data_IF_931015790516
#
_entry.id   IF_931015790516
#
_cell.length_a   1.000
_cell.length_b   1.000
_cell.length_c   1.000
_cell.angle_alpha   90.00
_cell.angle_beta   90.00
_cell.angle_gamma   90.00
#
_symmetry.space_group_name_H-M   'P 1'
#
loop_
_entity.id
_entity.type
_entity.pdbx_description
1 polymer ?
#
# COMPACT_ATOMS: atom_id res chain seq x y z
N UNK A 1 44.07 -25.68 10.40
CA UNK A 1 45.29 -24.67 9.98
C UNK A 1 44.88 -23.00 10.88
N UNK A 2 45.34 -22.98 12.19
CA UNK A 2 44.77 -22.05 12.96
C UNK A 2 45.94 -20.81 12.72
N UNK A 3 44.97 -19.85 12.27
CA UNK A 3 46.01 -18.34 11.83
C UNK A 3 46.52 -17.97 13.01
N UNK A 4 47.98 -17.91 13.00
CA UNK A 4 48.85 -17.31 13.77
C UNK A 4 48.59 -15.71 14.04
N UNK A 5 48.35 -15.30 14.82
CA UNK A 5 47.65 -13.87 15.26
C UNK A 5 48.84 -13.34 15.15
N UNK A 6 49.35 -11.87 14.38
CA UNK A 6 50.46 -11.62 14.22
C UNK A 6 50.21 -10.26 15.44
N UNK A 7 51.75 -9.57 16.43
CA UNK A 7 51.40 -8.78 17.42
C UNK A 7 50.52 -7.72 17.34
N UNK A 8 50.25 -7.14 16.65
CA UNK A 8 49.69 -5.95 16.16
C UNK A 8 48.27 -6.34 16.04
N UNK A 9 47.97 -7.74 15.62
CA UNK A 9 46.05 -7.88 15.79
C UNK A 9 45.99 -8.41 16.86
N UNK A 10 46.73 -8.88 17.47
CA UNK A 10 46.49 -8.90 19.24
C UNK A 10 46.82 -7.61 20.04
N UNK A 11 47.83 -6.39 19.72
CA UNK A 11 47.36 -5.62 20.25
C UNK A 11 46.26 -4.83 20.10
N UNK A 12 45.70 -4.53 19.27
CA UNK A 12 44.66 -4.30 18.58
C UNK A 12 43.23 -4.72 19.43
N UNK A 13 43.12 -6.14 19.14
CA UNK A 13 42.33 -6.86 20.46
C UNK A 13 42.15 -6.86 21.56
N UNK A 14 43.42 -7.01 22.34
CA UNK A 14 44.43 -6.09 23.33
C UNK A 14 42.96 -5.02 23.83
N UNK A 15 43.17 -3.47 22.68
CA UNK A 15 43.20 -2.32 23.06
C UNK A 15 41.38 -2.27 22.81
N UNK A 16 40.93 -3.04 22.21
CA UNK A 16 39.37 -3.12 21.76
C UNK A 16 38.81 -3.58 23.20
N UNK A 17 39.35 -4.70 23.53
CA UNK A 17 38.81 -5.20 24.94
C UNK A 17 39.00 -4.45 26.45
N UNK A 18 39.77 -3.14 26.15
CA UNK A 18 39.83 -2.29 27.40
C UNK A 18 39.00 -1.37 27.42
N UNK A 19 37.95 -1.51 26.46
CA UNK A 19 36.53 -0.89 26.88
C UNK A 19 35.51 -1.65 26.68
N UNK A 20 35.72 -2.75 26.75
CA UNK A 20 34.39 -3.95 26.54
C UNK A 20 33.80 -4.41 25.33
N UNK A 21 34.19 -3.67 24.24
CA UNK A 21 33.84 -3.72 22.83
C UNK A 21 34.37 -4.33 22.04
N UNK A 22 34.11 -5.16 21.57
CA UNK A 22 35.21 -6.22 20.48
C UNK A 22 35.08 -5.28 19.09
N UNK A 23 36.18 -5.72 18.52
CA UNK A 23 37.07 -4.38 17.62
C UNK A 23 36.12 -4.66 16.29
N UNK A 24 35.45 -5.99 16.03
CA UNK A 24 34.26 -5.94 15.41
C UNK A 24 32.79 -5.02 14.76
N UNK A 25 32.81 -4.76 16.54
CA UNK A 25 31.69 -4.61 17.01
C UNK A 25 31.48 -2.93 16.59
N UNK A 26 32.70 -2.36 16.51
CA UNK A 26 32.89 -0.75 16.54
C UNK A 26 31.91 -0.03 15.32
N UNK A 27 32.34 -0.74 13.90
CA UNK A 27 31.42 -0.39 12.66
C UNK A 27 30.13 -0.50 13.17
N UNK A 28 29.54 -1.24 13.87
CA UNK A 28 27.82 -1.60 14.16
C UNK A 28 27.45 -0.85 15.12
N UNK A 29 28.11 -0.40 16.05
CA UNK A 29 28.14 0.25 16.76
C UNK A 29 27.68 2.23 16.26
N UNK A 30 28.98 2.32 15.56
CA UNK A 30 29.06 3.99 15.04
C UNK A 30 27.71 3.92 14.22
N UNK A 31 27.22 2.94 13.29
CA UNK A 31 25.59 3.04 12.41
C UNK A 31 25.03 3.24 13.84
N UNK A 32 24.71 2.41 14.66
CA UNK A 32 23.37 2.36 15.82
C UNK A 32 23.71 4.02 16.71
N UNK A 33 24.29 4.44 16.53
CA UNK A 33 24.68 6.04 17.04
C UNK A 33 24.06 6.83 16.61
N UNK A 34 24.46 6.76 15.06
CA UNK A 34 24.19 7.61 14.11
C UNK A 34 22.54 7.25 13.61
N UNK A 35 21.96 6.84 13.82
CA UNK A 35 20.86 5.90 13.54
C UNK A 35 19.61 7.34 14.13
N UNK A 36 18.59 7.38 13.22
CA UNK A 36 17.78 8.20 13.48
C UNK A 36 16.56 7.89 12.50
N UNK A 37 14.87 7.68 13.57
CA UNK A 37 14.04 7.40 12.94
C UNK A 37 12.89 8.32 13.95
N UNK A 38 11.67 8.54 13.43
CA UNK A 38 10.44 8.96 13.90
C UNK A 38 9.68 7.85 14.20
N UNK A 39 9.35 8.53 15.63
CA UNK A 39 8.86 7.88 16.39
C UNK A 39 7.06 7.48 15.70
N UNK A 40 6.83 8.76 15.50
CA UNK A 40 5.12 9.50 14.81
C UNK A 40 5.28 8.72 13.47
N UNK A 41 6.30 8.23 12.94
CA UNK A 41 6.02 7.29 11.82
C UNK A 41 7.59 6.31 11.46
N UNK A 42 7.05 5.56 12.49
CA UNK A 42 7.84 4.30 12.33
C UNK A 42 7.81 3.45 10.84
N UNK A 43 6.93 3.28 10.70
CA UNK A 43 6.88 2.39 9.47
C UNK A 43 7.79 2.55 8.61
N UNK A 44 7.63 4.02 8.38
CA UNK A 44 8.30 4.51 6.73
C UNK A 44 9.97 4.93 7.06
N UNK A 45 10.06 5.06 8.50
CA UNK A 45 11.18 5.88 8.96
C UNK A 45 12.56 5.15 9.09
N UNK A 46 11.93 3.68 10.13
CA UNK A 46 12.87 2.59 10.90
C UNK A 46 13.36 1.96 9.56
N UNK A 47 12.58 1.45 8.93
CA UNK A 47 13.58 0.48 7.77
C UNK A 47 14.54 1.25 6.80
N UNK A 48 14.36 2.25 6.08
CA UNK A 48 15.58 2.93 6.30
C UNK A 48 16.70 3.17 7.13
N UNK A 49 16.35 3.54 7.93
CA UNK A 49 17.60 4.19 8.94
C UNK A 49 17.90 2.76 9.45
N UNK A 50 17.40 1.41 9.53
CA UNK A 50 17.98 0.07 9.91
C UNK A 50 18.84 -0.63 8.70
N UNK A 51 18.55 0.21 7.29
CA UNK A 51 19.46 -0.11 5.90
C UNK A 51 20.85 -0.58 6.24
N UNK A 52 21.57 0.48 6.63
CA UNK A 52 22.85 0.28 6.90
C UNK A 52 23.57 -0.61 8.07
N UNK A 53 22.33 -0.53 9.02
CA UNK A 53 23.11 -1.48 10.36
C UNK A 53 22.63 -3.23 9.81
N UNK A 54 21.51 -2.87 8.95
CA UNK A 54 21.31 -4.93 8.26
C UNK A 54 22.42 -5.01 7.75
N UNK A 55 23.39 -4.38 6.81
CA UNK A 55 24.58 -4.73 5.98
C UNK A 55 25.43 -5.86 6.69
N UNK A 56 25.61 -4.81 7.20
CA UNK A 56 26.91 -5.38 8.88
C UNK A 56 26.47 -6.27 9.78
N UNK A 57 25.07 -5.83 10.07
CA UNK A 57 24.71 -6.78 11.18
C UNK A 57 24.82 -8.02 10.99
N UNK A 58 24.24 -8.13 10.13
CA UNK A 58 23.56 -10.02 9.45
C UNK A 58 24.92 -10.83 9.08
N UNK A 59 26.23 -10.24 8.77
CA UNK A 59 27.10 -11.11 8.80
C UNK A 59 28.00 -11.51 10.05
N UNK A 60 28.07 -10.07 11.16
CA UNK A 60 28.27 -10.46 12.20
C UNK A 60 27.07 -10.97 12.98
N UNK A 61 26.45 -11.18 12.99
CA UNK A 61 25.03 -12.14 13.99
C UNK A 61 25.37 -13.59 13.86
N UNK A 62 25.66 -14.19 11.60
CA UNK A 62 25.87 -15.38 11.23
C UNK A 62 27.76 -15.74 12.33
N UNK A 63 28.74 -15.39 12.48
CA UNK A 63 29.52 -15.40 13.36
C UNK A 63 29.27 -15.61 14.89
N UNK A 64 28.63 -14.72 15.29
CA UNK A 64 28.44 -14.77 16.90
C UNK A 64 27.44 -15.02 17.48
N UNK A 65 25.84 -15.65 16.55
CA UNK A 65 25.02 -16.01 17.25
C UNK A 65 24.36 -14.87 18.58
N UNK A 66 23.54 -15.49 19.09
CA UNK A 66 22.29 -15.19 19.92
C UNK A 66 23.04 -14.45 20.91
N UNK A 67 24.72 -15.71 21.83
CA UNK A 67 25.50 -15.65 22.78
C UNK A 67 25.91 -13.85 22.57
N UNK A 68 26.51 -13.57 21.48
CA UNK A 68 26.98 -12.20 21.15
C UNK A 68 26.48 -11.12 21.56
N UNK A 69 24.67 -11.24 21.50
CA UNK A 69 24.09 -10.28 21.96
C UNK A 69 23.86 -9.84 22.95
N UNK A 70 24.78 -9.98 23.73
CA UNK A 70 25.13 -9.63 25.28
C UNK A 70 26.43 -8.63 25.17
N UNK A 71 26.75 -8.51 24.43
CA UNK A 71 27.92 -7.75 24.11
C UNK A 71 27.57 -6.00 23.44
N UNK A 72 26.24 -6.10 23.69
CA UNK A 72 25.66 -4.99 23.01
C UNK A 72 24.95 -4.13 24.25
N UNK A 73 25.68 -2.72 24.34
CA UNK A 73 25.36 -1.64 25.17
C UNK A 73 23.49 -2.04 25.27
N UNK A 74 22.91 -2.38 26.66
CA UNK A 74 21.38 -2.35 27.05
C UNK A 74 20.83 -0.94 26.50
N UNK A 75 21.13 0.23 26.16
CA UNK A 75 20.38 1.25 25.29
C UNK A 75 20.11 1.25 24.02
N UNK A 76 20.73 0.46 23.64
CA UNK A 76 20.35 -0.49 21.86
C UNK A 76 19.37 -1.23 21.84
N UNK A 77 18.97 -1.77 22.66
CA UNK A 77 18.11 -3.15 23.28
C UNK A 77 17.01 -3.12 22.28
N UNK A 78 16.14 -1.39 22.57
CA UNK A 78 14.83 -1.15 21.20
C UNK A 78 15.20 -1.27 20.05
N UNK A 79 16.38 -0.46 19.30
CA UNK A 79 16.67 -1.00 17.79
C UNK A 79 16.93 -2.17 17.44
N UNK A 80 17.14 -3.31 18.52
CA UNK A 80 17.79 -4.40 18.27
C UNK A 80 16.72 -5.43 18.35
N UNK A 81 15.55 -5.03 18.98
CA UNK A 81 14.53 -5.66 19.10
C UNK A 81 13.45 -5.18 17.43
N UNK A 82 13.08 -3.99 17.03
CA UNK A 82 11.96 -3.66 16.00
C UNK A 82 13.48 -4.66 15.13
N UNK A 83 14.63 -4.60 14.77
CA UNK A 83 15.65 -5.27 14.40
C UNK A 83 15.02 -6.49 14.04
N UNK A 84 14.61 -6.78 14.77
CA UNK A 84 14.85 -8.42 14.85
C UNK A 84 13.12 -9.20 14.57
N UNK A 85 12.09 -8.02 14.77
CA UNK A 85 10.96 -7.96 14.30
C UNK A 85 10.59 -8.03 12.93
N UNK A 86 11.01 -6.69 12.34
CA UNK A 86 11.29 -6.00 11.03
C UNK A 86 11.86 -7.06 9.90
N UNK A 87 12.97 -8.13 10.79
CA UNK A 87 13.74 -9.08 9.27
C UNK A 87 13.61 -10.22 9.91
N UNK A 88 12.81 -10.58 10.93
CA UNK A 88 12.00 -11.93 11.14
C UNK A 88 13.68 -13.17 11.90
N UNK A 89 14.03 -12.40 12.49
CA UNK A 89 15.18 -12.69 13.58
C UNK A 89 14.45 -13.62 14.33
N UNK A 90 14.12 -14.65 14.54
CA UNK A 90 13.27 -15.39 15.76
C UNK A 90 14.19 -15.59 16.96
N UNK A 91 15.24 -16.09 16.57
CA UNK A 91 16.29 -16.63 17.68
C UNK A 91 17.17 -15.25 18.54
N UNK A 92 16.95 -13.48 17.82
CA UNK A 92 17.21 -12.65 18.50
C UNK A 92 15.77 -12.08 18.92
N UNK A 93 14.84 -12.48 18.86
CA UNK A 93 13.58 -11.91 19.31
C UNK A 93 13.11 -12.78 20.51
N UNK A 94 13.33 -14.33 21.22
CA UNK A 94 13.65 -14.99 21.89
C UNK A 94 14.54 -14.03 22.73
N UNK A 95 15.39 -14.41 22.70
CA UNK A 95 16.43 -13.39 23.42
C UNK A 95 16.36 -12.36 23.78
N UNK A 96 15.51 -11.09 23.02
CA UNK A 96 15.01 -10.05 23.98
C UNK A 96 14.16 -10.07 24.33
N UNK A 97 12.98 -10.83 24.05
CA UNK A 97 11.56 -10.90 24.93
C UNK A 97 12.48 -11.66 26.45
N UNK A 98 12.90 -11.98 26.54
CA UNK A 98 13.52 -13.04 27.97
C UNK A 98 14.30 -12.15 28.93
N UNK A 99 15.32 -11.02 28.33
CA UNK A 99 15.97 -9.99 28.76
C UNK A 99 15.33 -8.25 28.75
N UNK A 100 14.20 -8.32 28.28
CA UNK A 100 13.60 -6.59 28.08
C UNK A 100 12.49 -6.86 28.97
N UNK A 101 11.80 -6.14 29.92
CA UNK A 101 11.16 -5.90 29.95
C UNK A 101 9.80 -5.32 28.98
N UNK A 102 9.33 -5.48 27.68
CA UNK A 102 8.80 -4.63 26.79
C UNK A 102 7.40 -4.79 27.00
N UNK A 103 6.82 -3.76 27.53
CA UNK A 103 5.53 -3.33 27.94
C UNK A 103 4.56 -3.32 26.52
N UNK A 104 4.98 -3.01 25.58
CA UNK A 104 4.55 -2.76 24.31
C UNK A 104 5.37 -3.14 23.57
N UNK A 105 4.91 -4.21 22.64
CA UNK A 105 5.26 -4.70 21.41
C UNK A 105 4.56 -3.93 19.76
N UNK A 106 5.62 -3.64 18.83
CA UNK A 106 4.82 -3.17 17.59
C UNK A 106 4.39 -3.77 17.10
N UNK A 107 3.50 -4.59 16.92
CA UNK A 107 3.45 -6.26 15.64
C UNK A 107 3.29 -6.16 14.57
N UNK A 108 2.98 -4.89 13.89
CA UNK A 108 2.82 -4.10 12.65
C UNK A 108 4.39 -3.79 11.70
N UNK A 109 5.50 -4.18 12.63
CA UNK A 109 6.94 -4.12 11.77
C UNK A 109 6.95 -5.67 11.70
N UNK A 110 6.67 -6.52 11.66
CA UNK A 110 6.58 -7.87 11.64
C UNK A 110 5.55 -8.33 10.39
N UNK A 111 4.21 -8.14 10.86
CA UNK A 111 3.42 -8.14 9.61
C UNK A 111 3.35 -7.38 8.29
N UNK A 112 4.13 -6.08 8.59
CA UNK A 112 4.61 -5.53 7.12
C UNK A 112 5.30 -6.06 6.68
N UNK A 113 6.24 -6.22 7.01
CA UNK A 113 7.85 -6.98 6.57
C UNK A 113 7.17 -8.15 6.46
N UNK A 114 6.65 -8.93 6.16
CA UNK A 114 5.40 -10.35 5.67
C UNK A 114 6.42 -11.55 6.67
N UNK A 115 6.81 -11.01 7.69
CA UNK A 115 7.52 -11.93 8.61
C UNK A 115 6.91 -12.67 9.46
N UNK A 116 6.38 -14.41 8.63
CA UNK A 116 6.14 -14.98 9.24
C UNK A 116 6.20 -15.98 10.79
N UNK A 117 7.49 -16.03 11.04
CA UNK A 117 8.25 -16.52 12.09
C UNK A 117 7.66 -15.54 12.91
N UNK A 118 7.73 -14.70 13.05
CA UNK A 118 7.89 -13.73 13.79
C UNK A 118 6.26 -12.93 14.30
N UNK A 119 5.73 -13.19 13.74
CA UNK A 119 4.33 -13.01 13.66
C UNK A 119 3.73 -14.35 14.61
N UNK A 120 4.09 -15.47 14.34
CA UNK A 120 3.98 -16.71 14.75
C UNK A 120 4.62 -16.62 16.50
N UNK A 121 5.63 -16.25 17.16
CA UNK A 121 6.30 -15.86 18.04
C UNK A 121 5.23 -14.81 18.98
N UNK A 122 5.00 -13.97 18.22
CA UNK A 122 4.20 -12.78 18.75
C UNK A 122 2.94 -13.48 19.65
N UNK A 123 2.16 -14.25 18.55
CA UNK A 123 0.88 -14.98 18.54
C UNK A 123 0.56 -15.58 20.08
N UNK A 124 1.93 -16.71 20.11
CA UNK A 124 2.26 -17.37 20.94
C UNK A 124 2.39 -16.92 22.08
N UNK A 125 3.82 -15.47 22.46
CA UNK A 125 4.04 -15.00 23.81
C UNK A 125 3.16 -13.68 24.09
N UNK A 126 2.44 -13.05 23.43
CA UNK A 126 1.46 -11.74 23.11
C UNK A 126 -0.03 -12.24 22.88
N UNK A 127 -0.72 -12.90 23.84
CA UNK A 127 -2.37 -12.93 22.94
C UNK A 127 -3.25 -12.00 23.36
N UNK A 128 -2.73 -10.77 23.64
CA UNK A 128 -3.56 -9.50 24.19
C UNK A 128 -3.44 -8.62 23.21
N UNK A 129 -2.26 -8.79 21.75
CA UNK A 129 -1.90 -7.86 20.97
C UNK A 129 -3.26 -7.07 20.26
N UNK A 130 -2.49 -5.98 19.74
CA UNK A 130 -3.89 -5.29 18.87
C UNK A 130 -4.06 -5.89 17.68
N UNK A 131 -5.00 -7.26 17.32
CA UNK A 131 -5.00 -7.93 16.98
C UNK A 131 -6.15 -7.70 15.36
N UNK A 132 -6.82 -6.21 15.47
CA UNK A 132 -7.73 -5.39 14.42
C UNK A 132 -6.73 -4.87 13.34
N UNK A 133 -6.50 -3.94 14.16
CA UNK A 133 -4.80 -3.36 12.88
C UNK A 133 -3.98 -4.37 12.33
N UNK A 134 -3.57 -5.25 13.40
CA UNK A 134 -2.43 -6.55 12.30
C UNK A 134 -3.30 -6.98 11.27
N UNK A 135 -4.73 -7.43 11.77
CA UNK A 135 -5.33 -8.05 10.15
C UNK A 135 -5.44 -7.21 9.09
N UNK A 136 -5.89 -5.72 9.47
CA UNK A 136 -6.05 -4.99 8.66
C UNK A 136 -3.96 -4.65 8.06
N UNK A 137 -3.40 -4.81 8.60
CA UNK A 137 -2.44 -4.23 7.89
C UNK A 137 -1.37 -5.80 7.10
N UNK A 138 -2.34 -6.83 7.43
CA UNK A 138 -1.65 -7.93 6.99
C UNK A 138 -2.48 -8.28 5.61
N UNK A 139 -3.60 -7.17 5.38
CA UNK A 139 -4.57 -7.19 4.13
C UNK A 139 -3.62 -6.33 3.47
N UNK A 140 -3.70 -4.86 3.81
CA UNK A 140 -3.14 -3.53 2.89
C UNK A 140 -1.52 -3.95 2.33
N UNK A 141 -0.59 -4.99 3.01
CA UNK A 141 0.43 -5.16 2.53
C UNK A 141 0.42 -6.53 1.79
N UNK A 142 -0.83 -7.41 1.46
CA UNK A 142 -0.89 -8.41 0.89
C UNK A 142 -0.52 -9.96 1.26
N UNK A 143 -0.17 -9.74 2.84
CA UNK A 143 0.57 -11.23 3.49
C UNK A 143 -0.07 -12.39 3.65
N UNK A 144 -0.28 -12.92 2.64
CA UNK A 144 -1.37 -13.74 2.85
C UNK A 144 -0.76 -15.27 3.73
N UNK A 145 0.07 -15.77 4.23
CA UNK A 145 0.34 -16.45 5.11
C UNK A 145 0.21 -16.05 6.61
N UNK A 146 0.18 -14.34 6.88
CA UNK A 146 0.19 -14.08 8.01
C UNK A 146 -1.17 -14.04 8.17
N UNK A 147 -2.00 -13.61 7.34
CA UNK A 147 -3.82 -13.30 7.23
C UNK A 147 -4.24 -14.74 7.59
N UNK A 148 -3.33 -15.92 6.92
CA UNK A 148 -4.03 -17.23 7.56
C UNK A 148 -3.93 -17.86 8.24
N UNK A 149 -2.54 -17.39 9.56
CA UNK A 149 -1.83 -17.71 10.79
C UNK A 149 -2.97 -16.78 11.58
N UNK A 150 -3.35 -15.43 11.07
CA UNK A 150 -4.06 -14.91 12.40
C UNK A 150 -5.72 -15.43 12.63
N UNK A 151 -6.19 -15.48 11.17
CA UNK A 151 -7.48 -16.49 10.81
C UNK A 151 -7.53 -17.61 11.85
N UNK A 152 -6.84 -18.37 11.90
CA UNK A 152 -6.70 -19.92 12.56
C UNK A 152 -6.64 -19.65 14.19
N UNK A 153 -5.78 -18.60 14.62
CA UNK A 153 -6.01 -18.02 16.15
C UNK A 153 -7.34 -17.55 16.33
N UNK A 154 -8.45 -17.64 15.75
CA UNK A 154 -9.51 -16.80 15.97
C UNK A 154 -9.43 -15.46 15.75
N UNK A 155 -8.48 -14.66 14.87
CA UNK A 155 -8.72 -13.22 14.77
C UNK A 155 -10.04 -12.71 13.94
N UNK A 156 -10.77 -11.79 14.06
CA UNK A 156 -12.30 -11.78 12.83
C UNK A 156 -11.67 -10.70 12.03
N UNK A 157 -11.87 -11.01 10.40
CA UNK A 157 -11.75 -9.77 9.80
C UNK A 157 -12.46 -8.54 10.14
N UNK A 158 -11.61 -7.51 9.55
CA UNK A 158 -12.23 -6.24 10.01
C UNK A 158 -13.52 -6.42 8.82
N UNK A 159 -14.27 -5.78 9.41
CA UNK A 159 -15.96 -4.97 8.72
C UNK A 159 -15.71 -4.71 7.18
N UNK A 160 -14.44 -3.54 6.96
CA UNK A 160 -13.90 -2.89 6.30
C UNK A 160 -12.94 -4.53 5.13
N UNK A 161 -12.67 -5.21 5.14
CA UNK A 161 -11.69 -6.15 4.44
C UNK A 161 -11.98 -6.21 2.96
N UNK A 162 -12.58 -6.48 2.27
CA UNK A 162 -12.94 -6.40 1.30
C UNK A 162 -12.47 -4.59 0.42
N UNK A 163 -13.04 -3.99 1.51
CA UNK A 163 -12.71 -2.28 0.82
C UNK A 163 -11.16 -2.66 0.57
N UNK A 164 -10.95 -3.10 1.81
CA UNK A 164 -9.04 -2.68 1.91
C UNK A 164 -8.55 -3.43 0.55
N UNK A 165 -8.74 -4.84 0.55
CA UNK A 165 -8.42 -5.68 -0.74
C UNK A 165 -8.66 -5.41 -2.05
N UNK A 166 -9.69 -4.44 -2.05
CA UNK A 166 -10.24 -3.69 -3.57
C UNK A 166 -9.20 -2.39 -3.92
N UNK A 167 -9.18 -1.89 -2.95
CA UNK A 167 -8.34 -0.43 -3.09
C UNK A 167 -6.89 -0.63 -3.08
N UNK A 168 -5.96 -1.83 -2.64
CA UNK A 168 -4.63 -2.48 -2.58
C UNK A 168 -4.74 -3.68 -3.26
N UNK A 169 -5.40 -4.27 -4.44
CA UNK A 169 -5.58 -4.85 -5.60
C UNK A 169 -4.89 -6.40 -4.64
N UNK A 170 -5.30 -6.86 -3.37
CA UNK A 170 -5.11 -7.75 -3.11
C UNK A 170 -5.76 -8.92 -3.50
N UNK A 171 -5.15 -9.87 -4.77
CA UNK A 171 -6.10 -10.56 -5.59
C UNK A 171 -6.24 -11.79 -4.45
N UNK A 172 -5.03 -12.12 -4.37
CA UNK A 172 -4.13 -13.24 -3.31
C UNK A 172 -5.35 -13.66 -2.38
N UNK A 173 -5.31 -12.15 -1.72
CA UNK A 173 -6.10 -12.49 -0.50
C UNK A 173 -8.21 -12.36 -0.79
N UNK A 174 -8.17 -11.69 -1.97
CA UNK A 174 -9.39 -11.52 -2.12
C UNK A 174 -10.28 -12.81 -2.55
N UNK A 175 -9.03 -13.77 -3.40
CA UNK A 175 -9.08 -15.48 -3.55
C UNK A 175 -9.87 -15.97 -1.91
N UNK A 176 -8.74 -15.64 -1.29
CA UNK A 176 -9.25 -16.74 -0.32
C UNK A 176 -10.63 -16.25 0.37
N UNK A 177 -10.78 -14.90 0.74
CA UNK A 177 -11.65 -14.30 1.23
C UNK A 177 -13.54 -14.87 0.79
N UNK A 178 -13.00 -15.31 -0.62
CA UNK A 178 -14.10 -16.00 -1.49
C UNK A 178 -14.05 -17.60 -0.96
N UNK A 179 -13.18 -18.12 -1.09
CA UNK A 179 -12.83 -19.16 -0.78
C UNK A 179 -13.61 -19.46 0.73
N UNK A 180 -12.63 -18.85 1.79
CA UNK A 180 -13.55 -19.34 3.05
C UNK A 180 -15.19 -18.68 2.71
N UNK A 181 -15.60 -18.87 1.97
CA UNK A 181 -17.11 -17.91 2.08
C UNK A 181 -17.45 -16.39 3.22
N UNK A 182 -16.54 -16.01 3.52
CA UNK A 182 -16.19 -14.95 4.10
C UNK A 182 -17.30 -13.73 3.78
N UNK A 183 -18.09 -13.27 4.57
CA UNK A 183 -19.47 -12.40 4.62
C UNK A 183 -19.17 -10.91 4.16
N UNK A 184 -19.39 -10.93 2.93
CA UNK A 184 -19.42 -9.83 1.86
C UNK A 184 -20.61 -9.26 2.45
N UNK A 185 -20.29 -7.70 3.66
CA UNK A 185 -20.87 -6.55 4.08
C UNK A 185 -22.25 -5.60 2.83
N UNK A 186 -22.99 -5.82 2.84
CA UNK A 186 -23.70 -4.52 2.12
C UNK A 186 -23.43 -3.70 2.10
N UNK A 187 -22.95 -2.86 3.04
CA UNK A 187 -22.82 -1.92 3.19
C UNK A 187 -21.23 -0.76 2.42
N UNK A 188 -20.43 -2.03 1.76
CA UNK A 188 -19.35 -1.18 0.95
C UNK A 188 -19.35 -2.09 -0.61
N UNK A 189 -21.09 -2.80 -0.73
CA UNK A 189 -20.42 -3.18 -2.52
C UNK A 189 -20.40 -2.32 -3.79
N UNK A 190 -20.74 -1.17 -3.78
CA UNK A 190 -20.43 -0.16 -4.88
C UNK A 190 -19.11 0.30 -4.11
N UNK A 191 -18.85 0.75 -3.13
CA UNK A 191 -17.62 1.50 -2.69
C UNK A 191 -16.24 0.59 -3.43
N UNK A 192 -16.06 -0.98 -2.71
CA UNK A 192 -15.86 -1.73 -3.11
C UNK A 192 -14.66 -1.56 -4.99
N UNK A 193 -15.81 -1.61 -5.48
CA UNK A 193 -15.33 -1.60 -7.02
C UNK A 193 -14.62 -0.19 -7.20
N UNK A 194 -15.23 0.90 -6.76
CA UNK A 194 -14.78 2.38 -7.33
C UNK A 194 -13.70 2.54 -6.65
N UNK A 195 -13.41 1.99 -5.52
CA UNK A 195 -11.84 2.16 -5.26
C UNK A 195 -10.92 1.16 -5.89
N UNK A 196 -11.56 0.02 -6.43
CA UNK A 196 -10.34 -0.83 -7.31
C UNK A 196 -10.38 0.08 -8.63
N UNK A 197 -11.46 0.61 -8.96
CA UNK A 197 -11.40 1.26 -10.59
C UNK A 197 -10.42 2.43 -10.07
N UNK A 198 -10.40 3.20 -8.87
CA UNK A 198 -9.64 4.32 -8.98
C UNK A 198 -8.08 4.38 -8.53
N UNK A 199 -7.79 2.87 -8.26
CA UNK A 199 -6.33 2.60 -7.88
C UNK A 199 -6.13 2.14 -9.41
N UNK A 200 -6.13 1.76 -10.46
CA UNK A 200 -6.39 0.81 -11.38
C UNK A 200 -5.73 -0.62 -11.47
N UNK A 201 -6.60 -1.26 -10.45
CA UNK A 201 -6.78 -2.58 -9.99
C UNK A 201 -7.37 -3.52 -10.98
N UNK A 202 -7.49 -3.89 -12.75
CA UNK A 202 -8.26 -4.03 -13.55
C UNK A 202 -8.37 -5.93 -13.28
N UNK A 203 -7.13 -6.57 -12.67
CA UNK A 203 -7.60 -7.70 -12.12
C UNK A 203 -8.13 -7.87 -11.30
N UNK A 204 -8.30 -7.34 -10.10
CA UNK A 204 -9.97 -7.00 -8.89
C UNK A 204 -11.21 -6.83 -9.61
N UNK A 205 -11.28 -5.83 -10.20
CA UNK A 205 -12.45 -5.83 -11.26
C UNK A 205 -12.94 -7.12 -12.39
N UNK A 206 -11.83 -8.09 -12.61
CA UNK A 206 -12.05 -8.48 -13.56
C UNK A 206 -12.89 -10.54 -12.08
N UNK A 207 -12.16 -10.06 -11.12
CA UNK A 207 -12.15 -11.06 -10.52
C UNK A 207 -13.60 -10.80 -9.71
N UNK A 208 -13.94 -9.81 -8.97
CA UNK A 208 -15.30 -9.65 -8.84
C UNK A 208 -16.40 -9.67 -9.91
N UNK A 209 -16.30 -9.09 -10.97
CA UNK A 209 -17.50 -9.66 -12.38
C UNK A 209 -17.36 -11.23 -12.69
N UNK A 210 -15.98 -12.28 -12.66
CA UNK A 210 -15.69 -13.42 -12.93
C UNK A 210 -16.58 -14.11 -11.82
N UNK A 211 -16.36 -13.94 -10.47
CA UNK A 211 -17.10 -14.58 -8.98
C UNK A 211 -18.86 -14.04 -9.12
N UNK A 212 -19.48 -13.35 -9.86
CA UNK A 212 -20.59 -13.29 -9.46
C UNK A 212 -20.94 -11.80 -8.78
N UNK A 213 -20.11 -11.36 -8.51
CA UNK A 213 -20.44 -9.75 -7.16
C UNK A 213 -21.42 -8.62 -8.47
N UNK A 214 -21.69 -9.16 -9.04
CA UNK A 214 -22.86 -7.90 -9.79
C UNK A 214 -23.34 -6.66 -8.52
N UNK A 215 -23.82 -6.99 -8.04
CA UNK A 215 -24.14 -5.62 -6.53
C UNK A 215 -23.04 -4.83 -6.22
N UNK A 216 -22.07 -5.48 -6.57
CA UNK A 216 -20.64 -4.60 -6.03
C UNK A 216 -20.23 -3.34 -7.48
N UNK A 217 -21.00 -3.24 -8.35
CA UNK A 217 -20.44 -2.80 -9.75
C UNK A 217 -22.13 -1.44 -9.75
N UNK A 218 -21.75 0.02 -9.55
CA UNK A 218 -21.80 1.39 -9.87
C UNK A 218 -21.87 1.94 -11.09
N UNK A 219 -22.20 3.05 -11.28
CA UNK A 219 -21.75 3.82 -12.33
C UNK A 219 -20.50 4.57 -11.52
N UNK A 220 -20.52 4.85 -10.79
CA UNK A 220 -19.18 5.08 -9.67
C UNK A 220 -17.64 4.73 -10.00
N UNK A 221 -17.86 3.25 -10.53
CA UNK A 221 -16.64 2.96 -11.13
C UNK A 221 -16.15 3.02 -11.97
N UNK A 222 -17.16 3.43 -13.13
CA UNK A 222 -16.25 3.83 -14.58
C UNK A 222 -15.80 5.50 -14.60
N UNK A 223 -16.54 5.97 -13.66
CA UNK A 223 -16.75 8.13 -13.19
C UNK A 223 -15.35 7.75 -12.93
N UNK A 224 -14.88 6.64 -11.60
CA UNK A 224 -13.64 6.91 -10.76
C UNK A 224 -12.55 6.43 -12.03
N UNK A 225 -12.41 4.99 -12.48
CA UNK A 225 -11.64 4.61 -13.41
C UNK A 225 -11.49 6.24 -14.53
N UNK A 226 -12.56 6.74 -14.98
CA UNK A 226 -12.43 7.53 -15.99
C UNK A 226 -11.37 8.98 -15.32
N UNK A 227 -12.13 9.35 -14.00
CA UNK A 227 -11.51 10.26 -13.52
C UNK A 227 -9.66 10.30 -13.08
N UNK A 228 -9.17 8.92 -13.08
CA UNK A 228 -7.65 8.88 -12.53
C UNK A 228 -7.19 8.17 -14.34
N UNK A 229 -7.38 7.90 -15.27
CA UNK A 229 -7.21 8.23 -16.64
C UNK A 229 -6.97 6.13 -17.08
N UNK A 230 -7.70 5.45 -16.08
CA UNK A 230 -7.63 3.77 -16.26
C UNK A 230 -8.33 3.36 -17.60
N UNK A 231 -7.79 3.98 -19.06
CA UNK A 231 -8.60 3.40 -19.15
C UNK A 231 -9.04 2.05 -19.73
N UNK A 232 -8.32 1.17 -20.01
CA UNK A 232 -8.52 -0.40 -19.66
C UNK A 232 -9.48 -0.46 -18.62
N UNK A 233 -9.97 -0.26 -17.36
CA UNK A 233 -11.06 -0.67 -16.73
C UNK A 233 -11.84 -0.08 -17.56
N UNK A 234 -12.06 1.26 -17.89
CA UNK A 234 -13.22 1.45 -18.75
C UNK A 234 -13.72 1.32 -19.82
N UNK A 235 -12.82 0.66 -20.74
CA UNK A 235 -13.35 -0.54 -21.46
C UNK A 235 -13.81 -1.60 -21.29
N UNK A 236 -12.97 -2.32 -19.97
CA UNK A 236 -13.74 -3.68 -19.12
C UNK A 236 -15.08 -3.38 -18.95
N UNK A 237 -15.18 -2.05 -18.13
CA UNK A 237 -16.62 -2.05 -17.67
C UNK A 237 -17.73 -1.77 -18.87
N UNK A 238 -17.14 -1.15 -19.98
CA UNK A 238 -18.00 -0.54 -20.73
C UNK A 238 -18.45 -2.07 -21.54
N UNK A 239 -17.89 -2.87 -21.69
CA UNK A 239 -17.76 -4.57 -22.39
C UNK A 239 -18.77 -5.23 -21.81
N UNK A 240 -18.23 -5.51 -20.45
CA UNK A 240 -18.77 -6.33 -19.65
C UNK A 240 -20.21 -5.79 -18.32
N UNK A 241 -20.39 -4.83 -18.46
CA UNK A 241 -21.06 -4.23 -17.46
C UNK A 241 -21.90 -3.22 -18.20
N UNK A 242 -22.95 -2.59 -17.70
CA UNK A 242 -24.40 -1.70 -17.97
C UNK A 242 -24.90 -0.84 -17.33
N UNK A 243 -24.25 -0.70 -16.24
CA UNK A 243 -24.43 0.47 -15.64
C UNK A 243 -24.11 1.94 -16.10
N UNK A 244 -22.79 1.96 -16.24
CA UNK A 244 -22.48 3.04 -17.49
C UNK A 244 -21.59 3.97 -16.94
N UNK A 245 -21.66 5.14 -17.24
CA UNK A 245 -20.51 6.18 -16.28
C UNK A 245 -21.98 7.21 -16.00
N UNK A 246 -21.69 8.01 -15.42
CA UNK A 246 -22.38 9.64 -15.82
C UNK A 246 -21.77 10.78 -16.46
N UNK A 247 -22.08 11.64 -16.58
CA UNK A 247 -21.16 12.82 -17.10
C UNK A 247 -20.16 13.14 -16.31
N UNK A 248 -19.95 12.53 -14.92
CA UNK A 248 -18.53 13.28 -14.52
C UNK A 248 -17.49 12.10 -15.02
N UNK A 249 -17.24 11.28 -15.64
CA UNK A 249 -16.70 10.75 -15.96
C UNK A 249 -16.11 11.15 -17.25
N UNK A 250 -16.52 11.83 -18.12
CA UNK A 250 -16.16 12.78 -19.22
C UNK A 250 -15.48 14.08 -18.77
N UNK A 251 -16.21 14.83 -17.93
CA UNK A 251 -15.68 16.10 -17.27
C UNK A 251 -14.05 15.81 -16.81
N UNK A 252 -14.61 14.26 -15.81
CA UNK A 252 -13.32 14.39 -15.00
C UNK A 252 -11.84 14.11 -15.49
N UNK A 253 -12.06 12.90 -16.92
CA UNK A 253 -11.02 12.36 -17.53
C UNK A 253 -10.17 14.13 -18.10
N UNK A 254 -11.70 14.43 -18.79
CA UNK A 254 -11.40 16.29 -19.41
C UNK A 254 -10.50 16.90 -18.54
N UNK A 255 -10.89 17.24 -16.94
CA UNK A 255 -9.66 17.88 -15.87
C UNK A 255 -8.80 17.54 -15.57
N UNK A 256 -8.87 16.26 -15.67
CA UNK A 256 -7.33 15.84 -15.35
C UNK A 256 -6.53 15.58 -16.27
N UNK A 257 -6.37 15.20 -17.52
CA UNK A 257 -5.76 14.95 -18.24
C UNK A 257 -6.11 13.56 -19.80
N UNK A 258 -6.88 13.34 -19.31
CA UNK A 258 -7.21 11.55 -19.56
C UNK A 258 -7.25 11.62 -21.02
N UNK A 259 -6.86 11.91 -22.19
CA UNK A 259 -7.45 11.62 -23.60
C UNK A 259 -7.87 10.80 -24.53
N UNK A 260 -7.30 9.62 -23.96
CA UNK A 260 -7.55 8.46 -24.73
C UNK A 260 -8.73 8.20 -23.48
N UNK A 261 -8.98 8.53 -22.62
CA UNK A 261 -10.15 8.52 -22.07
C UNK A 261 -11.29 8.77 -22.43
N UNK A 262 -10.83 10.21 -22.95
CA UNK A 262 -12.29 11.02 -23.30
C UNK A 262 -12.30 10.71 -24.72
N UNK A 263 -11.04 10.19 -25.43
CA UNK A 263 -11.15 9.68 -26.87
C UNK A 263 -12.56 8.51 -26.95
N UNK A 264 -12.14 8.03 -26.07
CA UNK A 264 -12.95 6.33 -26.13
C UNK A 264 -13.85 6.59 -25.78
N UNK A 265 -14.53 7.30 -24.69
CA UNK A 265 -16.10 8.00 -24.06
C UNK A 265 -17.10 8.53 -25.14
N UNK A 266 -16.06 9.73 -26.00
CA UNK A 266 -16.50 10.28 -27.02
C UNK A 266 -16.97 9.30 -27.86
N UNK A 267 -15.83 8.45 -28.91
CA UNK A 267 -16.42 7.79 -29.82
C UNK A 267 -17.72 6.17 -29.46
N UNK A 268 -17.64 6.58 -28.12
CA UNK A 268 -19.15 5.46 -27.70
C UNK A 268 -20.24 6.89 -27.77
N UNK A 269 -20.32 7.62 -27.12
CA UNK A 269 -21.49 8.30 -27.28
C UNK A 269 -21.85 8.22 -28.54
N UNK A 270 -21.23 8.82 -29.43
CA UNK A 270 -21.56 8.83 -31.26
C UNK A 270 -21.98 7.24 -31.66
N UNK A 271 -21.70 6.61 -31.00
CA UNK A 271 -22.15 5.24 -31.42
C UNK A 271 -23.48 4.45 -30.83
N UNK A 272 -23.84 4.97 -29.22
CA UNK A 272 -24.38 4.54 -28.57
C UNK A 272 -25.67 5.44 -28.04
N UNK A 273 -26.30 5.83 -29.05
CA UNK A 273 -27.28 6.68 -28.76
C UNK A 273 -28.61 5.53 -28.75
N UNK A 274 -28.52 4.57 -28.08
CA UNK A 274 -30.24 4.12 -28.05
C UNK A 274 -29.89 2.99 -27.21
N UNK A 275 -28.94 2.68 -26.32
CA UNK A 275 -28.85 1.19 -25.44
C UNK A 275 -28.36 1.85 -23.81
N UNK A 276 -27.48 2.53 -23.24
CA UNK A 276 -27.37 2.26 -22.10
C UNK A 276 -27.29 4.00 -21.31
N UNK A 277 -28.28 3.96 -20.51
CA UNK A 277 -28.28 5.64 -20.39
C UNK A 277 -27.44 6.28 -19.37
N UNK A 278 -26.91 6.77 -20.08
CA UNK A 278 -25.60 8.20 -19.28
C UNK A 278 -26.88 9.68 -18.97
N UNK A 279 -27.23 10.17 -17.84
CA UNK A 279 -27.31 10.97 -17.43
C UNK A 279 -26.52 12.12 -18.05
N UNK A 280 -26.84 13.10 -18.96
CA UNK A 280 -27.57 14.07 -19.89
C UNK A 280 -26.52 14.61 -20.56
N UNK A 281 -26.53 15.04 -21.86
CA UNK A 281 -26.43 16.40 -22.35
C UNK A 281 -24.83 16.91 -23.12
N UNK A 282 -24.95 17.44 -24.34
CA UNK A 282 -23.43 17.56 -24.81
C UNK A 282 -22.39 18.43 -24.34
N UNK A 283 -21.73 18.28 -23.38
CA UNK A 283 -20.40 18.92 -23.78
C UNK A 283 -19.71 19.34 -25.04
N UNK A 284 -19.32 20.59 -24.83
CA UNK A 284 -18.84 20.94 -26.20
C UNK A 284 -16.80 19.83 -26.66
N UNK A 285 -17.15 18.93 -26.69
CA UNK A 285 -16.41 17.85 -26.92
C UNK A 285 -15.23 17.76 -28.29
N UNK A 286 -16.70 17.70 -28.74
CA UNK A 286 -16.57 17.81 -30.76
C UNK A 286 -15.73 18.85 -31.26
N UNK A 287 -16.11 20.31 -30.67
CA UNK A 287 -15.05 21.21 -31.07
C UNK A 287 -13.56 21.02 -30.86
N UNK A 288 -13.07 20.24 -29.88
CA UNK A 288 -11.96 20.30 -28.71
C UNK A 288 -11.49 18.82 -29.76
N UNK A 289 -12.07 17.93 -30.09
CA UNK A 289 -11.00 16.88 -31.00
C UNK A 289 -10.76 16.74 -32.08
N UNK A 290 -11.59 17.91 -33.39
CA UNK A 290 -11.19 18.69 -34.38
C UNK A 290 -9.89 19.22 -34.51
N UNK A 291 -9.29 19.50 -33.48
CA UNK A 291 -8.25 19.93 -33.62
C UNK A 291 -7.06 19.18 -33.54
N UNK A 292 -7.00 18.27 -33.95
CA UNK A 292 -6.27 16.46 -34.37
C UNK A 292 -4.48 17.16 -33.88
N UNK A 293 -4.10 18.18 -34.77
CA UNK A 293 -2.76 18.64 -34.88
C UNK A 293 -1.65 19.44 -34.08
N UNK A 294 -2.12 20.04 -32.80
CA UNK A 294 -1.61 20.81 -31.81
C UNK A 294 -1.65 20.14 -30.50
N UNK A 295 -2.42 18.64 -30.34
CA UNK A 295 -2.46 18.45 -29.01
C UNK A 295 -1.69 18.21 -27.68
N UNK A 296 -0.67 18.54 -27.80
CA UNK A 296 0.25 18.16 -26.84
C UNK A 296 0.31 19.87 -25.85
N UNK A 297 0.33 20.95 -26.86
CA UNK A 297 0.63 22.26 -25.88
C UNK A 297 -0.86 22.93 -26.22
N UNK A 298 -1.82 22.65 -27.11
CA UNK A 298 -3.43 22.60 -26.31
C UNK A 298 -3.86 22.28 -24.87
N UNK A 299 -3.26 20.82 -24.96
CA UNK A 299 -3.64 19.97 -23.35
C UNK A 299 -3.60 21.11 -22.27
N UNK A 300 -1.91 21.87 -22.23
CA UNK A 300 -1.37 22.12 -20.80
C UNK A 300 -2.37 23.85 -21.22
N UNK A 301 -2.42 24.70 -22.15
CA UNK A 301 -3.44 25.89 -22.26
C UNK A 301 -5.02 25.51 -22.10
N UNK A 302 -5.57 24.35 -22.23
CA UNK A 302 -6.99 23.83 -21.83
C UNK A 302 -7.12 24.04 -20.10
N UNK A 303 -6.26 22.99 -19.50
CA UNK A 303 -5.59 22.79 -18.36
C UNK A 303 -5.77 24.16 -17.39
N UNK A 304 -4.65 25.32 -17.90
CA UNK A 304 -4.64 26.43 -17.22
C UNK A 304 -6.18 26.92 -17.49
N UNK A 305 -6.90 27.03 -18.20
CA UNK A 305 -8.04 27.84 -18.68
C UNK A 305 -8.97 27.06 -17.89
N UNK A 306 -9.24 25.40 -17.78
CA UNK A 306 -10.22 25.16 -16.66
C UNK A 306 -9.98 25.59 -15.72
N UNK A 307 -8.36 25.18 -15.05
CA UNK A 307 -7.97 26.03 -13.57
C UNK A 307 -8.47 27.25 -13.34
N UNK A 308 -8.53 28.57 -14.22
CA UNK A 308 -8.85 29.44 -14.13
C UNK A 308 -10.31 29.48 -14.33
N UNK A 309 -10.95 28.80 -14.67
CA UNK A 309 -12.47 29.25 -14.39
C UNK A 309 -13.08 28.36 -13.02
N UNK A 310 -12.41 27.72 -13.15
CA UNK A 310 -12.47 27.20 -11.22
C UNK A 310 -12.11 27.13 -9.93
N UNK A 311 -10.82 28.14 -10.43
CA UNK A 311 -10.27 28.74 -9.42
C UNK A 311 -10.55 30.18 -8.44
N UNK A 312 -12.02 30.51 -9.73
CA UNK A 312 -12.88 31.82 -9.52
C UNK A 312 -13.57 31.22 -8.40
N UNK A 313 -13.34 31.08 -7.33
CA UNK A 313 -14.32 30.83 -5.72
C UNK A 313 -14.97 32.00 -4.98
N UNK A 314 -15.80 32.32 -6.31
CA UNK A 314 -16.96 33.84 -5.96
C UNK A 314 -18.03 33.48 -7.33
N UNK A 315 -19.01 32.15 -7.00
CA UNK A 315 -20.20 32.84 -6.68
C UNK A 315 -21.28 31.87 -7.36
N UNK A 316 -21.42 30.81 -6.14
CA UNK A 316 -23.32 30.32 -6.84
C UNK A 316 -23.60 31.06 -7.90
N UNK A 317 -24.39 30.82 -9.00
CA UNK A 317 -25.12 30.73 -9.30
C UNK A 317 -25.44 29.62 -10.43
N UNK A 318 -25.78 28.46 -10.52
CA UNK A 318 -26.71 27.90 -12.02
C UNK A 318 -27.73 28.51 -12.40
N UNK A 319 -27.91 29.44 -13.41
CA UNK A 319 -28.44 30.26 -14.42
C UNK A 319 -27.66 31.19 -15.56
N UNK A 320 -28.56 30.43 -16.39
CA UNK A 320 -28.56 31.32 -17.71
C UNK A 320 -26.98 30.96 -18.43
N UNK A 321 -27.56 30.10 -19.49
CA UNK A 321 -27.05 29.89 -20.92
C UNK A 321 -27.78 30.23 -22.01
N UNK A 322 -27.42 31.00 -22.58
CA UNK A 322 -28.40 31.71 -23.67
C UNK A 322 -28.43 30.54 -24.89
N UNK A 323 -29.85 30.49 -25.38
CA UNK A 323 -29.84 29.68 -26.42
C UNK A 323 -29.55 30.88 -27.90
N UNK A 324 -28.60 30.15 -28.54
CA UNK A 324 -28.98 30.24 -29.93
C UNK A 324 -28.54 29.48 -30.86
N UNK A 325 -29.58 29.18 -31.76
CA UNK A 325 -29.85 28.26 -32.89
C UNK A 325 -28.16 27.57 -33.52
#
# INVERSE_FOLDING_TARGET
MESVWHSTDLIREIVSYQHGICFDMYSILKVLQNMAWDNSDIFNTLPAALAPFHQLFKTWFQTHGVRGLRQFPLRYSIELWYYSLLFGNVPMINYYHDHMPVDYVEWNLAVISGKVDAVSFLLKEYPHGCFYLTMERAIEHGNLNILKILHQHGIPFPANSWKIVCEYGRLNIATYLHQEHWAWKESWRGQATEVAAEKGHLNMIQFLHENNYDDAYTYHAMDAAAANGHLDIVRYLYVHRTEGCSSLAISEATRYGHLDVVKFLHQYYESDQTTKKMEIGPLDITRYLNDDVTCTKGWSRFRHKINQLLGNKSKQHFRELPRLI
#
